data_IF_968532063202
#
_entry.id   IF_968532063202
#
_cell.length_a   1.000
_cell.length_b   1.000
_cell.length_c   1.000
_cell.angle_alpha   90.00
_cell.angle_beta   90.00
_cell.angle_gamma   90.00
#
_symmetry.space_group_name_H-M   'P 1'
#
loop_
_entity.id
_entity.type
_entity.pdbx_description
1 polymer ?
#
# COMPACT_ATOMS: atom_id res chain seq x y z
N UNK A 1 -12.55 11.76 12.31
CA UNK A 1 -13.60 10.61 12.62
C UNK A 1 -12.91 9.64 11.73
N UNK A 2 -12.20 9.61 10.20
CA UNK A 2 -11.68 8.74 9.41
C UNK A 2 -10.61 8.21 10.03
N UNK A 3 -9.79 8.60 10.99
CA UNK A 3 -8.66 8.27 11.11
C UNK A 3 -8.35 8.24 12.63
N UNK A 4 -9.70 8.08 13.49
CA UNK A 4 -9.51 7.88 14.68
C UNK A 4 -9.26 6.06 14.79
N UNK A 5 -8.26 5.88 15.41
CA UNK A 5 -7.41 4.47 16.04
C UNK A 5 -8.33 3.68 16.55
N UNK A 6 -9.78 4.05 17.80
CA UNK A 6 -10.64 3.73 18.22
C UNK A 6 -11.43 3.34 17.35
N UNK A 7 -11.53 3.15 15.88
CA UNK A 7 -12.88 3.03 15.13
C UNK A 7 -12.24 2.06 13.81
N UNK A 8 -10.87 2.36 13.70
CA UNK A 8 -10.14 1.79 12.95
C UNK A 8 -9.40 0.62 12.97
N UNK A 9 -9.86 -0.50 13.69
CA UNK A 9 -9.06 -1.99 14.23
C UNK A 9 -8.74 -2.46 12.82
N UNK A 10 -7.02 -1.96 12.37
CA UNK A 10 -6.36 -2.44 11.61
C UNK A 10 -6.00 -3.96 11.84
N UNK A 11 -6.84 -4.81 12.72
CA UNK A 11 -6.10 -6.28 13.45
C UNK A 11 -6.39 -6.64 11.52
N UNK A 12 -5.65 -8.10 11.72
CA UNK A 12 -5.18 -8.55 10.64
C UNK A 12 -6.24 -8.54 8.88
N UNK A 13 -7.76 -8.59 9.50
CA UNK A 13 -8.67 -8.47 8.24
C UNK A 13 -8.76 -6.96 8.02
N UNK A 14 -8.19 -6.27 8.18
CA UNK A 14 -8.34 -4.53 7.98
C UNK A 14 -7.36 -4.20 7.65
N UNK A 15 -5.66 -4.74 8.13
CA UNK A 15 -5.05 -4.29 7.06
C UNK A 15 -4.94 -5.11 5.61
N UNK A 16 -5.64 -6.69 5.71
CA UNK A 16 -5.64 -7.01 4.33
C UNK A 16 -6.41 -6.30 3.13
N UNK A 17 -7.42 -5.36 4.14
CA UNK A 17 -8.19 -4.86 2.94
C UNK A 17 -7.59 -3.40 2.47
N UNK A 18 -6.68 -2.70 3.55
CA UNK A 18 -6.19 -1.49 3.15
C UNK A 18 -5.18 -1.79 2.60
N UNK A 19 -4.27 -3.15 2.43
CA UNK A 19 -3.23 -3.17 1.53
C UNK A 19 -4.26 -3.36 0.16
N UNK A 20 -4.98 -4.38 0.04
CA UNK A 20 -5.89 -4.47 -1.04
C UNK A 20 -6.41 -3.15 -2.22
N UNK A 21 -6.85 -2.41 -1.23
CA UNK A 21 -7.39 -1.16 -1.52
C UNK A 21 -6.58 0.11 -2.06
N UNK A 22 -5.35 0.15 -1.58
CA UNK A 22 -4.25 1.11 -1.41
C UNK A 22 -3.48 0.95 -2.06
N UNK A 23 -3.15 -0.83 -2.64
CA UNK A 23 -1.69 -1.27 -3.54
C UNK A 23 -1.92 -0.17 -4.54
N UNK A 24 -0.15 0.08 -4.61
CA UNK A 24 -0.22 1.53 -5.76
C UNK A 24 -0.23 0.28 -6.78
N UNK A 25 0.09 -0.85 -7.37
CA UNK A 25 0.34 -1.79 -8.42
C UNK A 25 -1.49 -1.39 -8.50
N UNK A 26 -2.17 -1.46 -7.88
CA UNK A 26 -4.10 -1.80 -8.55
C UNK A 26 -4.44 -0.89 -8.42
N UNK A 27 -4.17 0.56 -8.52
CA UNK A 27 -4.12 1.77 -8.72
C UNK A 27 -3.73 2.74 -9.95
N UNK A 28 -2.48 1.87 -10.34
CA UNK A 28 -1.60 2.20 -11.80
C UNK A 28 -1.69 2.11 -12.94
N UNK A 29 -2.31 0.48 -12.32
CA UNK A 29 -2.36 -0.75 -13.58
C UNK A 29 -3.36 -0.29 -14.85
N UNK A 30 -2.50 -0.37 -15.91
CA UNK A 30 -3.80 0.03 -17.04
C UNK A 30 -3.57 1.62 -17.47
N UNK A 31 -2.92 2.16 -16.92
CA UNK A 31 -3.05 3.88 -17.04
C UNK A 31 -1.52 4.09 -17.93
N UNK A 32 -1.65 5.51 -18.40
CA UNK A 32 -0.24 5.72 -19.33
C UNK A 32 0.87 6.36 -17.77
N UNK A 33 2.11 6.27 -17.68
CA UNK A 33 2.84 7.48 -16.75
C UNK A 33 2.83 8.73 -17.29
N UNK A 34 2.54 9.30 -16.89
CA UNK A 34 2.97 11.27 -17.20
C UNK A 34 4.35 11.84 -17.42
N UNK A 35 4.94 10.87 -15.96
CA UNK A 35 6.73 11.04 -15.64
C UNK A 35 7.32 9.65 -15.81
N UNK A 36 8.43 9.88 -15.31
CA UNK A 36 9.83 9.00 -15.47
C UNK A 36 9.36 8.05 -14.07
N UNK A 37 9.46 6.72 -13.84
CA UNK A 37 9.37 6.22 -12.55
C UNK A 37 10.43 6.07 -12.33
N UNK A 38 11.84 6.66 -11.18
CA UNK A 38 12.57 6.49 -10.83
C UNK A 38 12.55 5.58 -9.02
N UNK A 39 14.09 4.49 -9.46
CA UNK A 39 14.08 3.88 -7.90
C UNK A 39 14.51 4.55 -7.46
N UNK A 40 13.78 5.35 -5.90
CA UNK A 40 14.77 6.13 -4.77
C UNK A 40 16.00 5.27 -4.59
N UNK A 41 16.12 4.22 -4.60
CA UNK A 41 17.19 3.32 -3.74
C UNK A 41 18.52 3.38 -5.04
N UNK A 42 18.46 3.27 -6.21
CA UNK A 42 19.50 2.74 -6.74
C UNK A 42 19.49 4.06 -7.79
N UNK A 43 18.24 5.12 -8.15
CA UNK A 43 18.43 6.28 -8.83
C UNK A 43 18.45 5.70 -10.51
N UNK A 44 17.86 4.47 -10.85
CA UNK A 44 17.53 4.32 -11.90
C UNK A 44 16.36 4.20 -12.81
N UNK A 45 16.04 4.22 -13.90
CA UNK A 45 14.92 4.78 -13.86
C UNK A 45 13.78 2.85 -14.73
N UNK A 46 12.98 2.88 -13.39
CA UNK A 46 11.80 1.75 -13.56
C UNK A 46 11.42 1.83 -14.98
N UNK A 47 10.62 2.85 -15.24
CA UNK A 47 10.11 3.13 -16.65
C UNK A 47 9.91 4.74 -16.86
N UNK A 48 9.72 4.86 -18.19
CA UNK A 48 9.44 6.01 -18.82
C UNK A 48 8.34 6.40 -18.93
N UNK A 49 8.44 7.62 -18.95
CA UNK A 49 7.03 8.96 -18.92
C UNK A 49 6.46 8.08 -20.86
N UNK A 50 5.02 8.11 -20.51
CA UNK A 50 4.42 7.53 -21.79
C UNK A 50 3.94 5.92 -21.96
N UNK A 51 5.00 5.49 -20.60
CA UNK A 51 4.56 3.60 -20.70
C UNK A 51 3.51 3.73 -20.28
N UNK A 52 2.35 2.62 -20.71
CA UNK A 52 1.64 2.40 -20.36
C UNK A 52 1.72 1.00 -19.21
N UNK A 53 1.17 1.03 -18.09
CA UNK A 53 1.47 0.32 -17.02
C UNK A 53 0.74 -0.97 -16.99
N UNK A 54 1.71 -2.02 -17.35
CA UNK A 54 1.30 -3.29 -17.36
C UNK A 54 1.21 -3.84 -15.44
N UNK A 55 0.57 -5.21 -15.46
CA UNK A 55 0.37 -5.79 -14.34
C UNK A 55 1.84 -6.20 -13.94
N UNK A 56 2.68 -6.44 -14.90
CA UNK A 56 4.10 -6.77 -14.37
C UNK A 56 4.64 -5.56 -13.43
N UNK A 57 4.09 -4.43 -14.64
CA UNK A 57 5.12 -3.14 -14.40
C UNK A 57 4.97 -2.30 -13.20
N UNK A 58 3.64 -2.52 -12.92
CA UNK A 58 2.88 -2.31 -11.15
C UNK A 58 3.28 -2.98 -10.47
N UNK A 59 3.63 -4.29 -10.71
CA UNK A 59 4.31 -4.58 -9.38
C UNK A 59 5.49 -4.54 -8.99
N UNK A 60 6.57 -4.02 -9.96
CA UNK A 60 8.26 -4.00 -10.28
C UNK A 60 8.20 -2.66 -9.08
N UNK A 61 6.77 -1.38 -9.87
CA UNK A 61 7.05 0.06 -9.52
C UNK A 61 6.66 -0.08 -7.78
N UNK A 62 5.52 -1.31 -7.52
CA UNK A 62 5.24 -1.28 -5.63
C UNK A 62 5.86 -1.54 -5.01
N UNK A 63 7.03 -2.55 -5.49
CA UNK A 63 8.38 -2.97 -4.97
C UNK A 63 9.51 -2.26 -4.77
N UNK A 64 9.90 -1.32 -5.60
CA UNK A 64 10.79 -0.36 -5.97
C UNK A 64 10.67 0.70 -4.69
N UNK A 65 9.57 0.44 -3.73
CA UNK A 65 8.87 0.90 -2.96
C UNK A 65 8.74 2.70 -3.13
N UNK A 66 8.38 3.27 -4.65
CA UNK A 66 8.26 4.21 -5.40
C UNK A 66 6.97 4.98 -4.48
N UNK A 67 7.31 5.98 -3.65
CA UNK A 67 6.83 7.07 -2.99
C UNK A 67 5.46 7.65 -3.75
N UNK A 68 5.54 7.98 -4.90
CA UNK A 68 3.90 8.38 -6.23
C UNK A 68 4.38 7.77 -7.32
N UNK A 69 3.56 8.32 -7.97
CA UNK A 69 3.48 7.74 -9.27
C UNK A 69 3.07 8.73 -10.61
N UNK A 70 2.95 10.06 -11.51
CA UNK A 70 1.64 10.27 -12.00
C UNK A 70 1.86 9.52 -13.18
N UNK A 71 0.00 9.98 -13.27
CA UNK A 71 -0.21 9.14 -14.32
C UNK A 71 -1.17 10.03 -15.02
N UNK A 72 -1.58 9.74 -16.92
CA UNK A 72 -2.51 10.74 -17.02
C UNK A 72 -4.00 9.96 -16.84
N UNK A 73 -4.32 11.33 -17.12
CA UNK A 73 -6.14 10.87 -17.20
C UNK A 73 -6.63 11.98 -18.00
N UNK A 74 -7.72 11.20 -18.62
CA UNK A 74 -8.32 12.25 -19.84
C UNK A 74 -8.59 13.91 -19.74
N UNK A 75 -8.32 14.44 -18.42
CA UNK A 75 -8.39 15.66 -18.13
C UNK A 75 -7.18 16.30 -17.98
N UNK A 76 -6.57 15.40 -16.51
CA UNK A 76 -5.26 15.90 -15.98
C UNK A 76 -4.19 14.95 -16.01
N UNK A 77 -2.85 15.36 -15.66
CA UNK A 77 -2.09 14.43 -15.12
C UNK A 77 -2.70 14.30 -13.55
N UNK A 78 -2.44 13.20 -12.78
CA UNK A 78 -2.80 12.58 -11.30
C UNK A 78 -1.59 12.35 -10.48
N UNK A 79 -1.59 12.64 -9.38
CA UNK A 79 -0.52 11.66 -8.54
C UNK A 79 -0.82 11.16 -7.56
N UNK A 80 -0.29 9.60 -7.84
CA UNK A 80 -0.79 8.37 -6.95
C UNK A 80 -0.12 8.14 -6.18
N UNK A 81 -0.29 8.19 -5.22
CA UNK A 81 0.72 8.41 -3.38
C UNK A 81 0.66 6.46 -2.78
N UNK A 82 1.43 6.11 -2.77
CA UNK A 82 1.96 5.04 -2.11
C UNK A 82 1.88 4.71 -0.69
N UNK A 83 1.31 3.68 -0.24
CA UNK A 83 0.52 3.69 1.03
C UNK A 83 1.91 2.71 2.17
N UNK A 84 3.21 2.64 0.94
CA UNK A 84 4.85 2.41 0.92
C UNK A 84 4.71 0.76 1.78
N UNK A 85 3.17 0.14 0.98
CA UNK A 85 3.55 -1.33 2.02
C UNK A 85 3.75 -2.38 0.27
N UNK A 86 4.93 -3.11 0.44
CA UNK A 86 5.60 -4.13 -0.40
C UNK A 86 5.88 -5.18 -0.07
N UNK A 87 6.38 -6.05 -0.92
CA UNK A 87 6.61 -7.63 -0.41
C UNK A 87 8.18 -8.13 -0.08
N UNK A 88 7.71 -8.56 0.91
CA UNK A 88 8.94 -8.57 1.02
C UNK A 88 9.82 -9.69 0.30
N UNK A 89 9.02 -10.81 -0.50
CA UNK A 89 10.02 -11.23 -1.36
C UNK A 89 11.53 -10.84 -2.22
N UNK A 90 11.15 -9.52 -2.22
CA UNK A 90 11.85 -8.77 -3.22
C UNK A 90 13.03 -8.18 -2.56
N UNK A 91 13.29 -8.31 -1.27
CA UNK A 91 14.20 -7.87 -0.57
C UNK A 91 14.88 -9.01 0.21
N UNK A 92 14.37 -9.99 0.30
CA UNK A 92 14.94 -11.34 0.88
C UNK A 92 14.37 -12.72 0.87
N UNK A 93 15.72 -13.54 0.48
CA UNK A 93 15.44 -14.62 -0.62
C UNK A 93 14.89 -15.52 0.50
N UNK A 94 13.68 -15.60 1.15
CA UNK A 94 13.13 -16.83 1.72
C UNK A 94 11.84 -16.69 1.89
N UNK A 95 10.98 -17.74 2.22
CA UNK A 95 10.14 -17.62 2.35
C UNK A 95 9.42 -16.58 3.17
N UNK A 96 8.74 -15.72 3.53
CA UNK A 96 7.98 -14.78 4.39
C UNK A 96 6.95 -15.40 5.23
N UNK A 97 6.73 -16.76 4.84
CA UNK A 97 5.78 -17.61 5.87
C UNK A 97 6.79 -17.75 7.46
N UNK A 98 8.08 -18.41 7.14
CA UNK A 98 9.69 -19.01 8.08
C UNK A 98 9.67 -17.57 8.94
N UNK A 99 9.31 -16.60 7.94
CA UNK A 99 9.50 -15.33 9.09
C UNK A 99 8.05 -14.93 9.72
N UNK A 100 7.35 -15.79 9.70
CA UNK A 100 5.74 -14.94 10.41
C UNK A 100 5.21 -14.08 9.68
N UNK A 101 5.64 -13.93 8.45
CA UNK A 101 4.92 -13.04 7.51
C UNK A 101 3.68 -13.11 6.30
N UNK A 102 2.78 -12.75 6.50
CA UNK A 102 1.52 -13.23 5.72
C UNK A 102 0.96 -12.58 5.13
N UNK A 103 1.63 -10.85 5.38
CA UNK A 103 0.82 -10.04 4.27
C UNK A 103 2.06 -8.79 3.86
N UNK A 104 1.61 -7.61 2.79
CA UNK A 104 2.60 -6.61 2.48
C UNK A 104 3.51 -6.32 3.94
N UNK A 105 4.70 -5.76 3.69
CA UNK A 105 5.15 -5.21 4.89
C UNK A 105 5.25 -3.75 4.89
N UNK A 106 5.63 -2.55 5.56
CA UNK A 106 6.03 -1.28 6.10
C UNK A 106 7.28 -1.02 5.46
N UNK A 107 7.14 -0.31 3.95
CA UNK A 107 8.77 -0.19 3.89
C UNK A 107 9.87 0.63 4.35
N UNK A 108 9.20 1.40 5.11
CA UNK A 108 10.20 2.52 5.84
C UNK A 108 11.08 1.83 7.62
N UNK A 109 9.88 0.94 7.76
CA UNK A 109 10.74 -0.22 8.93
C UNK A 109 11.41 -1.17 8.24
N UNK A 110 11.15 -1.60 7.07
CA UNK A 110 11.99 -2.91 6.43
C UNK A 110 13.34 -2.57 6.16
N UNK A 111 13.17 -0.87 5.57
CA UNK A 111 14.84 -0.43 4.98
C UNK A 111 15.24 -0.22 6.32
N UNK A 112 14.89 0.19 7.75
CA UNK A 112 15.51 0.50 8.61
C UNK A 112 16.71 -0.69 9.21
N UNK A 113 15.48 -1.99 9.09
CA UNK A 113 15.88 -2.89 9.68
C UNK A 113 16.89 -3.66 8.74
N UNK A 114 17.06 -3.59 7.54
CA UNK A 114 18.10 -4.01 6.06
C UNK A 114 19.45 -2.96 6.14
N UNK A 115 19.30 -1.76 7.01
CA UNK A 115 20.20 -0.70 7.41
C UNK A 115 20.89 -1.42 8.44
N UNK A 116 20.10 -1.76 9.44
CA UNK A 116 21.30 -1.96 11.04
C UNK A 116 21.34 -3.62 10.87
N UNK A 117 21.00 -4.10 9.70
CA UNK A 117 21.62 -5.46 9.61
C UNK A 117 21.63 -6.04 8.36
N UNK A 118 23.10 -5.53 8.17
CA UNK A 118 23.98 -5.91 6.57
C UNK A 118 23.56 -7.76 6.64
N UNK A 119 23.74 -8.36 7.38
CA UNK A 119 24.04 -9.89 6.96
C UNK A 119 22.53 -10.43 7.21
N UNK A 120 22.06 -11.44 6.36
CA UNK A 120 20.91 -11.60 5.81
C UNK A 120 20.39 -12.65 7.14
N UNK A 121 20.76 -13.64 7.65
CA UNK A 121 20.65 -14.39 8.85
C UNK A 121 20.07 -13.29 9.99
N UNK A 122 20.92 -12.32 10.75
CA UNK A 122 20.68 -11.62 11.44
C UNK A 122 19.30 -10.47 10.95
N UNK A 123 19.50 -10.03 9.74
CA UNK A 123 17.82 -9.38 9.37
C UNK A 123 17.09 -10.27 9.15
N UNK A 124 16.98 -11.87 8.82
CA UNK A 124 16.27 -12.48 9.25
C UNK A 124 15.38 -12.82 10.74
N UNK A 125 16.28 -12.67 11.10
CA UNK A 125 16.25 -12.10 12.91
C UNK A 125 15.17 -11.35 13.52
N UNK A 126 15.77 -10.13 12.71
CA UNK A 126 15.60 -9.20 13.22
C UNK A 126 13.95 -8.73 12.51
N UNK A 127 13.63 -9.08 11.20
CA UNK A 127 12.65 -9.60 11.02
C UNK A 127 11.57 -9.93 11.53
N UNK A 128 12.03 -11.10 12.43
CA UNK A 128 11.26 -12.10 13.24
C UNK A 128 10.90 -11.10 14.43
N UNK A 129 11.76 -11.03 15.29
CA UNK A 129 11.42 -9.73 16.17
C UNK A 129 10.31 -8.26 16.22
N UNK A 130 10.49 -7.64 15.04
CA UNK A 130 9.85 -6.93 14.17
C UNK A 130 8.44 -6.98 13.40
N UNK A 131 7.61 -8.69 13.63
CA UNK A 131 6.84 -8.51 12.74
C UNK A 131 6.11 -7.33 13.16
N UNK A 132 5.57 -6.88 14.14
CA UNK A 132 4.17 -5.62 14.88
C UNK A 132 4.43 -4.90 14.07
N UNK A 133 5.87 -4.32 13.75
CA UNK A 133 6.04 -2.71 12.93
C UNK A 133 6.08 -2.92 11.67
N UNK A 134 6.41 -4.05 11.05
CA UNK A 134 6.45 -4.29 9.35
C UNK A 134 5.16 -4.68 9.14
N UNK A 135 4.17 -5.39 9.76
CA UNK A 135 2.85 -5.15 9.37
C UNK A 135 1.91 -4.51 10.79
N UNK A 136 1.61 -3.28 10.11
CA UNK A 136 1.31 -2.25 11.53
C UNK A 136 -0.21 -2.70 11.78
N UNK A 137 0.01 -2.75 12.64
CA UNK A 137 -1.93 -2.74 13.47
C UNK A 137 -2.39 -1.63 13.68
N UNK A 138 -2.29 -0.48 13.26
CA UNK A 138 -2.49 0.96 13.24
C UNK A 138 -2.55 1.66 12.07
N UNK A 139 -3.05 2.56 11.64
CA UNK A 139 -2.98 3.58 10.57
C UNK A 139 -2.10 4.29 10.54
N UNK A 140 -1.11 3.76 9.27
CA UNK A 140 0.25 4.44 9.20
C UNK A 140 0.17 6.06 8.50
N UNK A 141 0.81 6.92 8.62
CA UNK A 141 1.06 8.21 7.69
C UNK A 141 0.65 8.22 6.61
N UNK A 142 1.55 7.42 6.02
CA UNK A 142 1.11 6.68 4.34
C UNK A 142 0.09 6.53 4.20
N UNK A 143 -0.51 5.51 4.80
CA UNK A 143 -1.86 4.92 4.81
C UNK A 143 -3.08 6.32 4.50
N UNK A 144 -2.73 6.98 5.67
CA UNK A 144 -3.80 7.95 5.45
C UNK A 144 -3.82 8.99 4.45
N UNK A 145 -2.58 9.47 3.66
CA UNK A 145 -2.50 10.16 2.80
C UNK A 145 -2.85 9.28 1.28
N UNK A 146 -2.28 7.63 1.34
CA UNK A 146 -3.01 7.51 0.33
C UNK A 146 -4.30 7.11 0.33
N UNK A 147 -4.92 6.45 1.66
CA UNK A 147 -6.36 7.04 1.59
C UNK A 147 -7.26 8.03 1.30
N UNK A 148 -6.98 9.11 1.41
CA UNK A 148 -7.18 10.79 0.98
C UNK A 148 -7.27 10.48 -0.25
N UNK A 149 -5.98 10.52 -0.94
CA UNK A 149 -5.50 10.18 -2.80
C UNK A 149 -6.73 9.20 -3.22
N UNK A 150 -6.72 8.45 -2.48
CA UNK A 150 -7.64 7.27 -3.29
C UNK A 150 -8.75 7.84 -2.99
N UNK A 151 -9.75 8.31 -2.54
CA UNK A 151 -11.33 8.42 -2.28
C UNK A 151 -10.68 10.28 -3.07
N UNK A 152 -10.11 10.89 -3.67
CA UNK A 152 -9.94 12.28 -4.38
C UNK A 152 -9.45 11.25 -5.97
N UNK A 153 -9.40 10.37 -6.25
CA UNK A 153 -9.23 9.89 -7.61
C UNK A 153 -10.33 8.50 -7.93
N UNK A 154 -11.17 8.61 -7.07
CA UNK A 154 -11.87 7.75 -7.76
C UNK A 154 -13.23 8.40 -8.64
N UNK A 155 -12.97 9.46 -8.60
CA UNK A 155 -13.60 10.28 -9.90
C UNK A 155 -13.12 10.59 -11.19
N UNK A 156 -11.98 9.88 -11.37
CA UNK A 156 -10.68 9.57 -12.55
C UNK A 156 -10.86 8.40 -12.93
N UNK A 157 -11.19 7.03 -12.02
CA UNK A 157 -11.32 5.99 -12.41
C UNK A 157 -10.11 5.52 -11.95
N UNK A 158 -9.45 5.95 -11.12
CA UNK A 158 -8.15 5.46 -10.27
C UNK A 158 -9.15 4.90 -9.27
N UNK A 159 -8.35 3.36 -9.12
CA UNK A 159 -9.29 2.59 -7.91
C UNK A 159 -10.79 2.07 -7.91
N UNK A 160 -11.11 1.08 -7.33
CA UNK A 160 -12.43 0.40 -7.41
C UNK A 160 -13.22 0.78 -6.39
N UNK A 161 -14.37 1.51 -7.01
CA UNK A 161 -15.32 2.09 -6.40
C UNK A 161 -16.88 0.97 -5.97
N UNK A 162 -16.18 0.12 -5.75
CA UNK A 162 -17.18 -1.04 -5.08
C UNK A 162 -18.56 -0.27 -3.70
N UNK A 163 -19.35 -0.19 -3.76
CA UNK A 163 -19.97 -0.01 -3.17
C UNK A 163 -20.30 -0.82 -1.42
N UNK A 164 -19.49 -1.84 -1.83
CA UNK A 164 -19.70 -2.80 -0.16
C UNK A 164 -18.27 -2.41 0.33
N UNK A 165 -17.01 -1.87 -0.61
CA UNK A 165 -16.02 -1.94 -0.14
C UNK A 165 -15.19 -0.72 0.73
N UNK A 166 -16.23 0.46 0.66
CA UNK A 166 -15.17 1.80 0.66
C UNK A 166 -14.67 1.72 2.44
N UNK A 167 -13.09 2.19 1.68
CA UNK A 167 -12.38 2.66 3.03
C UNK A 167 -12.77 3.51 4.11
N UNK A 168 -13.17 2.91 5.13
CA UNK A 168 -13.73 3.49 6.39
C UNK A 168 -15.00 3.30 6.44
N UNK A 169 -16.16 2.97 5.40
CA UNK A 169 -17.70 2.67 5.86
C UNK A 169 -18.57 1.74 6.21
N UNK A 170 -17.69 0.35 6.31
CA UNK A 170 -18.36 -0.47 6.44
C UNK A 170 -18.51 -0.76 8.45
N UNK A 171 -17.99 0.39 9.12
CA UNK A 171 -18.00 0.04 10.55
C UNK A 171 -18.96 0.86 10.84
N UNK A 172 -19.33 2.14 9.87
CA UNK A 172 -20.26 3.07 10.20
C UNK A 172 -21.84 2.69 9.54
N UNK A 173 -21.63 1.74 8.33
CA UNK A 173 -22.97 1.01 8.18
C UNK A 173 -23.11 -0.05 8.55
N UNK A 174 -22.46 -1.03 9.27
CA UNK A 174 -22.51 -2.24 10.63
C UNK A 174 -22.71 -1.83 11.84
N UNK A 175 -22.72 -0.35 12.14
CA UNK A 175 -23.39 0.51 13.31
C UNK A 175 -24.54 0.89 13.38
N UNK A 176 -24.93 1.41 11.88
CA UNK A 176 -26.08 2.10 11.68
C UNK A 176 -26.88 0.92 11.31
N UNK A 177 -26.82 -0.37 10.55
CA UNK A 177 -27.51 -1.55 10.63
C UNK A 177 -28.26 -2.00 12.09
N UNK A 178 -27.18 -2.18 13.00
CA UNK A 178 -27.30 -2.46 14.01
C UNK A 178 -28.48 -1.62 15.07
N UNK A 179 -28.46 -0.34 14.72
CA UNK A 179 -29.41 0.66 15.24
C UNK A 179 -30.59 0.17 14.78
N UNK A 180 -31.02 0.29 13.44
CA UNK A 180 -32.28 -0.55 12.77
C UNK A 180 -32.68 -1.90 12.96
N UNK A 181 -31.98 -3.00 13.63
CA UNK A 181 -32.37 -3.79 14.31
C UNK A 181 -32.90 -4.28 15.49
N UNK A 182 -32.54 -2.80 16.64
CA UNK A 182 -33.33 -3.25 17.68
C UNK A 182 -34.22 -2.19 17.82
N UNK A 183 -34.69 -1.46 17.08
CA UNK A 183 -35.59 -0.25 17.05
C UNK A 183 -37.46 -1.36 16.71
#
# INVERSE_FOLDING_TARGET
>A
MFFDPRRYDLAKVGRYKFNKKLALKNRINGHVLAEDVVDVTTGEIIAEAGTEVTRSLADDIQNAAVPYVWIQTETRNVKVLSSMMVDLRHYVDCDPKELGITELVYYPILAQLMEENPDVEDLKEAIKKNVHDLIPKHITKDDIFASINYNMHLEYGIGNDDDIDHLGNRRIRAAVSYTHLRA
#
